data_IF_883289522092
#
_entry.id   IF_883289522092
#
_cell.length_a   1.000
_cell.length_b   1.000
_cell.length_c   1.000
_cell.angle_alpha   90.00
_cell.angle_beta   90.00
_cell.angle_gamma   90.00
#
_symmetry.space_group_name_H-M   'P 1'
#
loop_
_entity.id
_entity.type
_entity.pdbx_description
1 polymer ?
#
# COMPACT_ATOMS: atom_id res chain seq x y z
N UNK A 1 24.39 -51.68 26.13
CA UNK A 1 25.10 -50.64 24.83
C UNK A 1 24.44 -49.72 25.07
N UNK A 2 24.62 -48.63 25.61
CA UNK A 2 23.43 -47.63 25.59
C UNK A 2 23.51 -46.76 24.14
N UNK A 3 21.99 -46.80 23.33
CA UNK A 3 21.83 -46.21 22.51
C UNK A 3 21.64 -44.51 22.68
N UNK A 4 22.25 -43.33 23.09
CA UNK A 4 21.74 -42.43 23.41
C UNK A 4 20.93 -41.68 22.19
N UNK A 5 19.98 -41.57 22.03
CA UNK A 5 18.67 -40.81 20.98
C UNK A 5 19.17 -39.42 20.98
N UNK A 6 19.76 -38.34 20.33
CA UNK A 6 20.14 -36.94 20.07
C UNK A 6 18.53 -36.77 19.16
N UNK A 7 17.34 -36.58 20.09
CA UNK A 7 16.24 -35.57 19.19
C UNK A 7 17.00 -34.35 19.04
N UNK A 8 17.46 -33.75 18.15
CA UNK A 8 17.50 -32.43 17.19
C UNK A 8 16.13 -31.88 16.88
N UNK A 9 15.71 -31.12 17.86
CA UNK A 9 14.64 -30.25 17.97
C UNK A 9 15.02 -29.17 17.18
N UNK A 10 14.30 -28.73 15.84
CA UNK A 10 14.74 -27.92 15.15
C UNK A 10 13.96 -26.31 15.45
N UNK A 11 14.28 -25.77 16.67
CA UNK A 11 12.98 -25.21 16.82
C UNK A 11 13.75 -23.80 15.16
N UNK A 12 12.57 -23.89 15.04
CA UNK A 12 12.53 -22.93 13.62
C UNK A 12 12.12 -21.55 14.38
N UNK A 13 13.01 -20.41 14.86
CA UNK A 13 12.85 -19.07 14.94
C UNK A 13 11.97 -18.68 13.67
N UNK A 14 11.02 -18.25 14.10
CA UNK A 14 9.94 -17.51 13.11
C UNK A 14 11.02 -16.06 13.67
N UNK A 15 12.13 -15.61 12.96
CA UNK A 15 12.70 -14.34 12.62
C UNK A 15 11.91 -13.58 12.38
N UNK A 16 10.64 -12.50 12.63
CA UNK A 16 10.33 -11.72 12.11
C UNK A 16 11.72 -11.02 11.40
N UNK A 17 11.47 -10.66 9.77
CA UNK A 17 12.46 -10.18 9.06
C UNK A 17 12.88 -9.20 9.77
N UNK A 18 13.59 -8.27 10.66
CA UNK A 18 13.88 -7.17 10.61
C UNK A 18 14.72 -6.57 10.38
N UNK A 19 13.91 -6.35 8.69
CA UNK A 19 14.34 -5.48 8.05
C UNK A 19 14.69 -4.01 8.44
N UNK A 20 15.21 -2.93 8.33
CA UNK A 20 15.91 -2.03 8.23
C UNK A 20 14.23 -1.25 8.62
N UNK A 21 13.34 -0.93 9.71
CA UNK A 21 11.63 -0.36 9.09
C UNK A 21 12.63 1.27 9.16
N UNK A 22 11.28 1.65 8.24
CA UNK A 22 11.56 3.06 7.72
C UNK A 22 11.36 3.87 9.27
N UNK A 23 11.72 5.09 9.99
CA UNK A 23 11.26 5.93 10.86
C UNK A 23 10.71 6.42 11.26
N UNK A 24 9.46 6.36 10.16
CA UNK A 24 7.95 6.95 10.24
C UNK A 24 7.46 5.40 11.41
N UNK A 25 8.20 4.26 11.14
CA UNK A 25 7.09 3.42 11.68
C UNK A 25 7.64 3.42 13.10
N UNK A 26 6.85 4.04 13.73
CA UNK A 26 6.46 4.09 15.02
C UNK A 26 5.01 4.39 15.62
N UNK A 27 4.66 3.21 15.90
CA UNK A 27 3.43 3.38 16.29
C UNK A 27 3.04 4.11 17.67
N UNK A 28 4.02 4.38 18.46
CA UNK A 28 3.56 5.16 19.80
C UNK A 28 3.57 6.42 19.52
N UNK A 29 4.48 7.13 18.49
CA UNK A 29 4.46 8.42 17.97
C UNK A 29 3.94 8.62 17.05
N UNK A 30 3.25 7.60 15.73
CA UNK A 30 2.80 7.78 14.32
C UNK A 30 1.82 6.90 14.02
N UNK A 31 0.96 6.45 15.51
CA UNK A 31 0.09 5.01 15.00
C UNK A 31 -1.38 5.91 14.93
N UNK A 32 -1.54 7.03 15.44
CA UNK A 32 -2.62 7.83 15.11
C UNK A 32 -3.02 7.84 14.00
N UNK A 33 -2.04 8.27 12.85
CA UNK A 33 -2.03 8.43 11.81
C UNK A 33 -1.60 6.99 10.82
N UNK A 34 -1.93 6.24 11.47
CA UNK A 34 -1.25 4.85 10.33
C UNK A 34 -2.62 3.66 10.67
N UNK A 35 -4.08 4.21 11.09
CA UNK A 35 -4.95 2.91 10.69
C UNK A 35 -5.51 3.00 9.42
N UNK A 36 -4.69 1.40 8.94
CA UNK A 36 -4.80 0.96 7.97
C UNK A 36 -6.30 0.83 7.28
N UNK A 37 -7.39 0.14 8.46
CA UNK A 37 -8.48 0.05 8.24
C UNK A 37 -9.71 0.98 8.56
N UNK A 38 -9.17 1.97 9.13
CA UNK A 38 -9.99 3.61 8.87
C UNK A 38 -9.54 3.92 7.16
N UNK A 39 -8.15 3.98 7.24
CA UNK A 39 -8.00 4.06 5.64
C UNK A 39 -8.64 3.56 4.57
N UNK A 40 -8.66 2.36 4.37
CA UNK A 40 -8.90 1.48 3.64
C UNK A 40 -10.88 1.29 3.45
N UNK A 41 -11.21 1.58 4.94
CA UNK A 41 -12.71 2.04 4.76
C UNK A 41 -13.19 3.11 3.89
N UNK A 42 -12.82 4.60 3.79
CA UNK A 42 -12.73 5.53 3.00
C UNK A 42 -13.36 5.46 1.44
N UNK A 43 -12.83 3.95 1.04
CA UNK A 43 -12.31 4.15 -0.29
C UNK A 43 -13.94 3.40 -0.65
N UNK A 44 -14.70 3.55 0.23
CA UNK A 44 -16.22 2.50 0.56
C UNK A 44 -17.33 3.76 -0.01
N UNK A 45 -16.51 4.97 0.58
CA UNK A 45 -17.53 6.92 0.36
C UNK A 45 -17.22 7.30 -0.71
N UNK A 46 -16.07 6.92 -1.87
CA UNK A 46 -15.55 7.99 -2.85
C UNK A 46 -14.17 7.47 -3.20
N UNK A 47 -14.05 7.82 -4.41
CA UNK A 47 -13.01 7.22 -5.23
C UNK A 47 -11.79 8.03 -4.85
N UNK A 48 -10.67 7.64 -4.82
CA UNK A 48 -9.30 7.67 -4.51
C UNK A 48 -8.28 7.51 -5.46
N UNK A 49 -7.76 8.55 -5.97
CA UNK A 49 -6.56 8.74 -6.96
C UNK A 49 -5.27 8.56 -6.72
N UNK A 50 -4.43 8.00 -7.16
CA UNK A 50 -2.97 7.71 -6.85
C UNK A 50 -2.53 9.32 -7.24
N UNK A 51 -2.18 10.12 -7.00
CA UNK A 51 -2.20 11.50 -7.67
C UNK A 51 -0.17 11.85 -7.99
N UNK A 52 0.56 10.66 -6.81
CA UNK A 52 2.06 10.60 -7.19
C UNK A 52 2.45 9.64 -6.93
N UNK A 53 3.66 8.89 -7.26
CA UNK A 53 4.41 7.65 -7.23
C UNK A 53 6.41 8.57 -7.14
N UNK A 54 6.61 7.08 -6.33
CA UNK A 54 8.44 7.61 -7.00
C UNK A 54 8.92 6.13 -7.65
N UNK A 55 7.98 5.24 -8.27
CA UNK A 55 8.87 4.09 -9.09
C UNK A 55 7.29 4.36 -9.86
N UNK A 56 7.78 3.04 -11.32
CA UNK A 56 7.16 3.73 -12.72
C UNK A 56 6.52 2.10 -13.00
N UNK A 57 7.13 1.14 -12.15
CA UNK A 57 6.68 -0.06 -12.83
C UNK A 57 5.78 -0.66 -11.53
N UNK A 58 4.54 -1.26 -11.94
CA UNK A 58 4.39 -2.12 -11.31
C UNK A 58 3.83 -3.80 -11.77
N UNK A 59 3.28 -4.92 -11.23
CA UNK A 59 3.46 -6.24 -11.50
C UNK A 59 1.86 -6.33 -12.27
N UNK A 60 0.89 -5.54 -11.48
CA UNK A 60 -0.33 -5.38 -11.82
C UNK A 60 -0.80 -4.54 -13.36
N UNK A 61 -0.54 -3.12 -12.58
CA UNK A 61 -0.50 -2.08 -13.31
C UNK A 61 0.37 -1.92 -14.07
N UNK A 62 1.35 -2.68 -14.56
CA UNK A 62 2.95 -2.43 -15.60
C UNK A 62 3.38 -1.32 -15.59
N UNK A 63 4.17 -1.06 -16.77
CA UNK A 63 5.51 -0.34 -16.90
C UNK A 63 4.40 1.16 -16.97
N UNK A 64 5.23 2.08 -16.37
CA UNK A 64 4.62 3.40 -16.65
C UNK A 64 3.35 3.45 -16.34
N UNK A 65 2.71 3.19 -15.38
CA UNK A 65 1.49 3.17 -14.95
C UNK A 65 1.18 4.69 -15.02
N UNK A 66 -0.54 5.08 -15.27
CA UNK A 66 -1.10 6.64 -15.10
C UNK A 66 -2.06 6.18 -15.00
N UNK A 67 -2.70 6.86 -14.57
CA UNK A 67 -4.28 7.58 -14.43
C UNK A 67 -5.37 6.60 -13.22
N UNK A 68 -4.60 5.70 -11.88
CA UNK A 68 -4.74 5.09 -11.22
C UNK A 68 -6.18 5.81 -10.24
N UNK A 69 -6.57 4.74 -10.19
CA UNK A 69 -7.62 5.31 -8.97
C UNK A 69 -8.66 4.01 -8.74
N UNK A 70 -9.04 4.21 -7.29
CA UNK A 70 -9.45 3.19 -6.67
C UNK A 70 -10.62 3.80 -6.14
N UNK A 71 -12.31 2.30 -6.11
CA UNK A 71 -13.18 2.50 -5.35
C UNK A 71 -13.34 1.20 -4.63
N UNK A 72 -13.68 1.63 -3.54
CA UNK A 72 -14.52 0.20 -2.80
C UNK A 72 -15.62 -0.31 -2.45
N UNK A 73 -15.50 -1.50 -2.60
CA UNK A 73 -17.20 -1.85 -2.77
C UNK A 73 -17.71 -2.40 -1.03
N UNK A 74 -18.47 -3.41 -0.55
CA UNK A 74 -18.87 -3.78 0.86
C UNK A 74 -17.50 -4.09 2.15
N UNK A 75 -17.36 -3.63 2.81
CA UNK A 75 -16.50 -3.64 4.17
C UNK A 75 -16.52 -4.46 5.02
N UNK A 76 -15.87 -6.10 5.17
CA UNK A 76 -16.07 -7.18 6.09
C UNK A 76 -15.53 -6.43 7.46
N UNK A 77 -16.03 -5.76 8.47
CA UNK A 77 -15.84 -5.45 9.62
C UNK A 77 -14.96 -6.51 10.34
N UNK A 78 -15.54 -8.06 10.38
CA UNK A 78 -14.48 -9.03 10.94
C UNK A 78 -13.48 -9.23 10.54
N UNK A 79 -13.42 -9.66 9.16
CA UNK A 79 -12.09 -9.73 8.50
C UNK A 79 -11.30 -8.48 8.22
N UNK A 80 -11.70 -7.37 8.44
CA UNK A 80 -10.92 -6.14 8.18
C UNK A 80 -10.53 -6.13 6.40
N UNK A 81 -11.88 -6.56 5.56
CA UNK A 81 -10.94 -6.70 4.05
C UNK A 81 -12.55 -5.76 3.17
N UNK A 82 -12.53 -5.62 2.05
CA UNK A 82 -13.16 -4.69 1.10
C UNK A 82 -12.86 -5.60 -0.41
N UNK A 83 -13.45 -5.18 -1.16
CA UNK A 83 -13.31 -5.42 -2.68
C UNK A 83 -12.86 -4.42 -3.41
N UNK A 84 -11.32 -4.01 -3.89
CA UNK A 84 -11.10 -2.83 -4.28
C UNK A 84 -11.62 -3.03 -5.22
N UNK A 85 -11.65 -2.00 -6.80
CA UNK A 85 -12.52 -1.96 -8.05
C UNK A 85 -11.10 -0.67 -8.48
N UNK A 86 -10.21 -1.23 -9.36
CA UNK A 86 -8.72 0.04 -9.77
C UNK A 86 -9.17 -0.12 -11.33
N UNK A 87 -9.00 0.97 -11.59
CA UNK A 87 -8.78 1.92 -12.87
C UNK A 87 -7.70 2.12 -13.16
N UNK A 88 -6.74 1.80 -14.15
CA UNK A 88 -5.52 2.72 -14.61
C UNK A 88 -5.18 2.64 -16.07
N UNK A 89 -4.09 3.01 -16.70
CA UNK A 89 -3.47 2.83 -17.73
C UNK A 89 -2.37 2.65 -18.28
N UNK A 90 -1.44 2.10 -18.87
CA UNK A 90 0.19 2.07 -18.71
C UNK A 90 0.74 2.13 -20.68
N UNK A 91 1.62 2.16 -20.58
CA UNK A 91 2.31 2.27 -22.02
C UNK A 91 2.30 1.26 -22.69
N UNK A 92 1.46 -0.08 -22.78
CA UNK A 92 1.21 -0.78 -23.56
C UNK A 92 -0.40 -0.55 -23.97
N UNK A 93 -1.26 0.10 -23.27
CA UNK A 93 -2.95 0.34 -23.80
C UNK A 93 -2.92 1.78 -23.32
N UNK A 94 -3.37 2.51 -24.26
CA UNK A 94 -3.52 3.74 -24.27
C UNK A 94 -5.57 4.00 -23.74
N UNK A 95 -6.05 2.86 -23.75
CA UNK A 95 -6.79 2.87 -23.49
C UNK A 95 -7.13 2.38 -21.83
N UNK A 96 -8.51 2.81 -20.68
CA UNK A 96 -8.48 2.59 -19.60
C UNK A 96 -8.23 0.93 -19.40
N UNK A 97 -7.54 0.05 -18.27
CA UNK A 97 -7.34 -1.18 -17.87
C UNK A 97 -8.04 -1.43 -16.58
N UNK A 98 -8.89 -2.39 -16.02
CA UNK A 98 -8.96 -2.69 -15.27
C UNK A 98 -9.09 -3.67 -13.74
N UNK A 99 -8.72 -3.21 -12.88
CA UNK A 99 -8.57 -5.41 -11.89
C UNK A 99 -9.34 -4.93 -10.29
N UNK A 100 -9.58 -6.00 -10.50
CA UNK A 100 -10.25 -6.22 -9.04
C UNK A 100 -9.62 -6.96 -7.64
N UNK A 101 -9.30 -6.75 -6.70
CA UNK A 101 -8.72 -6.85 -5.92
C UNK A 101 -8.91 -7.12 -3.96
N UNK A 102 -8.90 -8.36 -3.80
CA UNK A 102 -8.83 -8.29 -2.17
C UNK A 102 -8.38 -7.53 -1.05
N UNK A 103 -8.59 -6.38 -0.36
CA UNK A 103 -7.38 -5.99 0.17
C UNK A 103 -7.78 -6.17 1.94
N UNK A 104 -7.06 -6.67 2.67
CA UNK A 104 -7.13 -6.99 3.97
C UNK A 104 -6.37 -6.17 4.56
N UNK A 105 -6.63 -5.58 5.81
CA UNK A 105 -6.03 -4.52 6.65
C UNK A 105 -5.03 -5.26 7.69
N UNK A 106 -3.56 -5.77 7.38
CA UNK A 106 -3.01 -6.07 8.91
C UNK A 106 -1.74 -5.32 9.13
N UNK A 107 -0.83 -6.07 9.94
CA UNK A 107 -0.32 -5.62 10.92
C UNK A 107 1.32 -5.88 10.09
N UNK A 108 1.99 -4.45 10.50
CA UNK A 108 3.69 -4.51 9.76
C UNK A 108 4.95 -3.99 10.61
N UNK A 109 5.70 -4.35 10.84
CA UNK A 109 7.07 -3.66 12.02
C UNK A 109 6.46 -3.90 13.03
N UNK A 110 5.94 -4.52 13.80
CA UNK A 110 5.48 -5.35 15.02
C UNK A 110 4.49 -4.48 15.63
N UNK A 111 3.31 -3.88 14.70
CA UNK A 111 2.75 -3.10 15.40
C UNK A 111 1.59 -4.25 16.12
N UNK A 112 0.61 -3.29 16.97
CA UNK A 112 -0.13 -4.11 17.75
C UNK A 112 -1.70 -3.71 16.93
N UNK A 113 -1.82 -2.16 16.06
CA UNK A 113 -2.78 -2.42 15.29
C UNK A 113 -2.18 -2.59 13.75
N UNK A 114 -3.41 -2.45 12.96
CA UNK A 114 -3.61 -2.83 11.45
C UNK A 114 -3.12 -1.59 11.28
N UNK A 115 -1.75 -1.53 10.60
CA UNK A 115 -1.02 0.04 9.62
C UNK A 115 -0.51 -0.69 8.25
N UNK A 116 -0.87 -1.79 7.67
CA UNK A 116 -0.60 -2.18 6.20
C UNK A 116 -1.50 -2.53 5.67
N UNK A 117 -1.73 -2.45 3.99
CA UNK A 117 -3.01 -3.17 3.32
C UNK A 117 -1.75 -4.18 2.46
N UNK A 118 -3.02 -5.61 2.90
CA UNK A 118 -2.58 -6.53 1.81
C UNK A 118 -3.23 -6.75 1.12
N UNK A 119 -3.12 -6.49 -0.40
CA UNK A 119 -3.60 -6.73 -1.70
C UNK A 119 -3.46 -8.52 -2.30
N UNK A 120 -4.53 -8.82 -2.84
CA UNK A 120 -4.51 -10.32 -2.98
C UNK A 120 -5.08 -9.99 -4.83
N UNK A 121 -4.02 -10.60 -5.71
CA UNK A 121 -4.25 -10.47 -7.21
C UNK A 121 -5.04 -11.92 -7.59
N UNK A 122 -5.18 -11.83 -8.63
CA UNK A 122 -5.64 -12.86 -9.78
C UNK A 122 -5.88 -14.52 -9.20
N UNK A 123 -4.15 -14.28 -9.90
CA UNK A 123 -2.91 -15.24 -9.42
C UNK A 123 -2.80 -16.27 -8.31
N UNK A 124 -3.32 -15.21 -7.07
CA UNK A 124 -2.95 -15.42 -5.48
C UNK A 124 -1.32 -15.12 -4.73
N UNK A 125 -1.36 -14.38 -5.92
CA UNK A 125 0.05 -13.50 -5.45
C UNK A 125 -0.38 -12.43 -4.62
N UNK A 126 0.53 -11.87 -3.91
CA UNK A 126 0.03 -10.91 -2.68
C UNK A 126 1.63 -9.70 -2.41
N UNK A 127 0.85 -8.29 -2.40
CA UNK A 127 1.58 -7.16 -2.31
C UNK A 127 1.29 -6.60 -0.71
N UNK A 128 1.90 -5.87 -0.27
CA UNK A 128 1.63 -5.42 1.18
C UNK A 128 2.33 -4.38 1.54
N UNK A 129 1.52 -3.17 1.25
CA UNK A 129 2.02 -1.48 1.40
C UNK A 129 1.70 -1.29 2.79
N UNK A 130 2.31 -0.37 3.28
CA UNK A 130 2.17 0.05 4.83
C UNK A 130 1.64 1.81 4.68
N UNK A 131 0.69 2.07 5.44
CA UNK A 131 0.48 2.97 5.81
C UNK A 131 1.90 4.11 6.46
N UNK A 132 1.94 5.08 5.85
CA UNK A 132 3.25 5.46 6.25
C UNK A 132 2.67 6.58 7.43
N UNK A 133 1.52 7.28 6.38
CA UNK A 133 0.71 8.71 6.94
C UNK A 133 -0.92 8.52 6.36
N UNK A 134 -1.67 9.05 7.08
CA UNK A 134 -3.34 8.90 6.63
C UNK A 134 -3.84 10.37 7.34
N UNK A 135 -4.38 11.04 6.64
CA UNK A 135 -4.75 12.55 6.89
C UNK A 135 -6.56 12.03 6.52
N UNK A 136 -7.54 13.03 6.33
CA UNK A 136 -8.87 12.75 6.15
C UNK A 136 -9.40 12.58 5.22
N UNK A 137 -8.88 12.64 4.15
CA UNK A 137 -9.13 12.71 2.53
C UNK A 137 -7.80 12.15 1.59
N UNK A 138 -6.85 11.41 2.28
CA UNK A 138 -5.52 11.13 1.57
C UNK A 138 -4.41 10.36 2.21
N UNK A 139 -3.40 9.78 1.61
CA UNK A 139 -2.75 8.91 2.21
C UNK A 139 -1.76 8.78 1.96
N UNK A 140 -0.06 8.76 2.49
CA UNK A 140 0.91 8.17 2.13
C UNK A 140 0.99 6.72 2.26
N UNK A 141 1.25 6.14 1.30
CA UNK A 141 1.77 4.64 1.45
C UNK A 141 2.94 4.40 0.77
N UNK A 142 3.55 3.42 1.68
CA UNK A 142 4.92 3.20 1.69
C UNK A 142 5.01 1.28 1.16
N UNK A 143 5.61 1.56 -0.50
CA UNK A 143 5.84 0.40 -1.03
C UNK A 143 6.90 -0.63 -0.58
N UNK A 144 7.46 -1.40 0.73
CA UNK A 144 8.36 -2.58 0.71
C UNK A 144 9.26 -2.74 -1.05
N UNK A 145 10.37 -2.99 -1.06
CA UNK A 145 10.98 -3.88 -1.63
C UNK A 145 10.49 -5.40 -1.60
N UNK A 146 10.15 -5.93 -2.81
CA UNK A 146 10.11 -7.61 -3.04
C UNK A 146 10.39 -8.19 -4.29
N UNK A 147 10.17 -9.32 -4.03
CA UNK A 147 10.93 -9.92 -5.85
C UNK A 147 9.65 -9.30 -6.83
N UNK A 148 10.20 -8.46 -7.69
CA UNK A 148 9.14 -7.83 -9.01
C UNK A 148 8.82 -6.37 -8.25
N UNK A 149 8.55 -5.92 -7.19
CA UNK A 149 8.29 -4.79 -6.90
C UNK A 149 9.53 -3.76 -6.70
N UNK A 150 9.10 -2.58 -7.05
CA UNK A 150 10.02 -1.22 -7.08
C UNK A 150 9.75 -1.05 -5.61
N UNK A 151 10.89 -0.28 -4.31
CA UNK A 151 10.62 0.29 -3.31
C UNK A 151 10.18 1.71 -3.82
N UNK A 152 9.30 2.03 -3.18
CA UNK A 152 8.57 3.62 -3.44
C UNK A 152 7.59 4.06 -2.27
N UNK A 153 7.19 5.04 -2.83
CA UNK A 153 5.94 5.98 -1.85
C UNK A 153 4.80 6.40 -3.21
N UNK A 154 3.44 6.61 -2.32
CA UNK A 154 2.70 6.32 -3.33
C UNK A 154 1.86 7.42 -2.57
N UNK A 155 1.14 8.61 -2.83
CA UNK A 155 0.17 10.00 -2.70
C UNK A 155 -1.16 9.52 -3.23
N UNK A 156 -1.90 9.73 -2.59
CA UNK A 156 -3.21 9.01 -2.38
C UNK A 156 -4.39 10.09 -2.07
N UNK A 157 -5.17 10.68 -2.58
CA UNK A 157 -6.18 11.55 -2.38
C UNK A 157 -7.34 11.51 -3.32
N UNK A 158 -8.62 12.04 -2.79
CA UNK A 158 -9.89 11.82 -3.15
C UNK A 158 -10.18 12.84 -4.07
N UNK A 159 -9.75 14.03 -3.90
CA UNK A 159 -9.54 15.04 -4.51
C UNK A 159 -8.41 15.28 -5.42
N UNK A 160 -7.65 15.00 -6.18
CA UNK A 160 -6.55 15.24 -7.24
C UNK A 160 -6.32 16.66 -7.31
N UNK A 161 -7.51 17.27 -7.79
CA UNK A 161 -7.07 18.57 -7.63
C UNK A 161 -6.53 20.00 -6.22
N UNK A 162 -7.33 19.40 -5.28
CA UNK A 162 -7.06 19.80 -4.13
C UNK A 162 -6.32 18.73 -2.73
N UNK A 163 -4.84 18.39 -3.32
CA UNK A 163 -4.47 17.43 -2.35
C UNK A 163 -3.88 18.13 -1.06
N UNK A 164 -4.95 17.21 -0.24
CA UNK A 164 -4.03 18.22 1.74
C UNK A 164 -2.92 18.44 2.09
N UNK A 165 -2.67 19.43 2.23
CA UNK A 165 -1.24 20.16 2.45
C UNK A 165 -0.32 18.88 3.53
N UNK A 166 -1.17 18.47 4.59
CA UNK A 166 -0.66 17.77 5.16
C UNK A 166 0.27 16.17 4.88
N UNK A 167 -0.84 15.62 4.14
CA UNK A 167 -0.52 14.09 3.15
C UNK A 167 0.93 14.62 2.30
N UNK A 168 0.41 16.24 1.22
CA UNK A 168 1.81 16.28 1.05
C UNK A 168 3.11 16.66 1.36
N UNK A 169 2.83 17.55 2.46
CA UNK A 169 4.18 17.57 3.00
C UNK A 169 4.85 16.53 3.75
N UNK A 170 4.06 15.78 4.17
CA UNK A 170 4.90 13.95 4.11
C UNK A 170 5.24 13.29 3.54
N UNK A 171 4.34 13.36 2.26
CA UNK A 171 4.79 12.86 1.07
C UNK A 171 5.96 13.06 0.90
N UNK A 172 6.03 14.82 0.45
CA UNK A 172 7.48 15.45 0.43
C UNK A 172 8.40 14.82 1.17
N UNK A 173 8.78 14.89 2.13
CA UNK A 173 9.22 14.51 3.62
C UNK A 173 9.99 12.89 3.84
N UNK A 174 8.88 12.14 3.71
CA UNK A 174 9.42 10.39 2.85
C UNK A 174 10.05 10.19 2.01
N UNK A 175 9.71 11.14 0.70
CA UNK A 175 10.39 11.00 -0.63
C UNK A 175 11.78 11.72 -0.79
N UNK A 176 12.11 12.71 0.02
CA UNK A 176 13.35 13.24 0.19
C UNK A 176 14.48 12.54 -0.42
N UNK A 177 15.02 13.06 -2.31
CA UNK A 177 15.91 12.51 -2.65
C UNK A 177 15.70 11.40 -3.76
N UNK A 178 13.79 11.25 -3.74
CA UNK A 178 13.84 10.18 -4.85
C UNK A 178 13.27 10.94 -6.08
N UNK A 179 13.00 9.86 -7.09
CA UNK A 179 12.66 10.54 -8.34
C UNK A 179 10.71 10.70 -8.01
N UNK A 180 10.38 11.53 -8.03
CA UNK A 180 8.81 11.45 -8.21
C UNK A 180 8.15 12.39 -9.35
N UNK A 181 7.24 11.17 -9.38
CA UNK A 181 6.37 11.86 -10.80
C UNK A 181 4.74 11.66 -10.29
N UNK A 182 4.09 12.52 -11.34
CA UNK A 182 2.37 12.61 -11.59
C UNK A 182 2.21 11.01 -11.82
N UNK A 183 1.06 10.53 -11.53
CA UNK A 183 0.28 9.97 -11.83
C UNK A 183 -1.02 9.79 -12.19
N UNK A 184 -2.02 10.06 -11.46
CA UNK A 184 -3.29 10.73 -11.66
C UNK A 184 -2.98 11.99 -12.08
N UNK A 185 -3.86 12.79 -13.00
CA UNK A 185 -3.64 13.99 -13.23
C UNK A 185 -5.18 15.00 -14.34
N UNK A 186 -5.21 15.56 -14.79
CA UNK A 186 -6.43 16.33 -15.66
C UNK A 186 -6.39 15.99 -16.92
N UNK A 187 -5.11 14.71 -16.70
CA UNK A 187 -5.69 13.72 -18.39
C UNK A 187 -6.01 12.83 -18.52
N UNK A 188 -6.29 12.08 -17.19
CA UNK A 188 -7.30 11.39 -16.94
C UNK A 188 -8.31 11.29 -16.73
N UNK A 189 -9.14 12.97 -16.57
CA UNK A 189 -10.65 12.87 -17.00
C UNK A 189 -10.75 12.43 -18.32
N UNK A 190 -12.13 11.55 -18.38
CA UNK A 190 -12.71 11.02 -19.55
C UNK A 190 -13.40 11.65 -20.25
#
# INVERSE_FOLDING_TARGET
>A
MKVVVLSLALIVALGEVRGDKPVWADEAANGAQQDAWKSMKSATNGIYHMVKATYKNDPVWGDEFSCLSVVADYANEDEKSIQAYILFMNNNDTAYQFAAQNVTAVKMYGYNKENALKYEVEDGETFTDVIAFSGDNCDVLYVPAAEGVEEGYELWATDYKNIPATCLEKFNEYTKGMEVRDVYSSKCEL
#
